data_IF_041840595879
#
_entry.id   IF_041840595879
#
_cell.length_a   1.000
_cell.length_b   1.000
_cell.length_c   1.000
_cell.angle_alpha   90.00
_cell.angle_beta   90.00
_cell.angle_gamma   90.00
#
_symmetry.space_group_name_H-M   'P 1'
#
loop_
_entity.id
_entity.type
_entity.pdbx_description
1 polymer ?
#
# COMPACT_ATOMS: atom_id res chain seq x y z
N UNK A 1 -3.76 2.15 -7.90
CA UNK A 1 -2.52 1.14 -8.52
C UNK A 1 -1.12 1.47 -8.96
N UNK A 2 -1.06 2.85 -8.96
CA UNK A 2 0.57 3.12 -9.51
C UNK A 2 1.28 3.18 -7.83
N UNK A 3 1.38 2.97 -6.77
CA UNK A 3 1.75 2.88 -5.60
C UNK A 3 2.24 1.69 -5.35
N UNK A 4 1.47 0.95 -6.19
CA UNK A 4 1.86 -0.66 -5.70
C UNK A 4 3.54 -0.97 -7.06
N UNK A 5 2.90 -0.24 -7.94
CA UNK A 5 4.47 -0.93 -8.96
C UNK A 5 5.15 0.27 -8.65
N UNK A 6 5.08 1.21 -8.01
CA UNK A 6 6.63 2.47 -7.53
C UNK A 6 7.01 1.86 -6.56
N UNK A 7 6.57 0.58 -5.76
CA UNK A 7 7.02 0.06 -4.54
C UNK A 7 7.36 -1.12 -4.86
N UNK A 8 7.22 -1.77 -5.87
CA UNK A 8 7.93 -3.07 -6.75
C UNK A 8 9.42 -2.38 -7.16
N UNK A 9 9.13 -1.39 -8.08
CA UNK A 9 10.08 -1.02 -9.33
C UNK A 9 11.26 0.09 -8.10
N UNK A 10 10.66 0.24 -6.47
CA UNK A 10 11.62 0.64 -5.10
C UNK A 10 12.62 -0.76 -5.22
N UNK A 11 11.68 -1.77 -4.83
CA UNK A 11 12.14 -3.49 -4.27
C UNK A 11 13.41 -3.39 -5.43
N UNK A 12 12.99 -3.45 -6.42
CA UNK A 12 14.03 -3.82 -7.88
C UNK A 12 15.03 -2.51 -7.66
N UNK A 13 15.16 -1.27 -7.27
CA UNK A 13 15.99 -0.33 -7.44
C UNK A 13 17.19 -0.56 -6.11
N UNK A 14 16.58 -1.02 -5.36
CA UNK A 14 17.33 -0.99 -4.22
C UNK A 14 17.94 -3.06 -3.87
N UNK A 15 17.88 -3.36 -5.01
CA UNK A 15 19.12 -4.19 -5.12
C UNK A 15 20.31 -3.99 -4.95
N UNK A 16 21.28 -4.42 -5.07
CA UNK A 16 22.39 -4.12 -5.06
C UNK A 16 23.03 -4.48 -5.92
N UNK A 17 24.23 -3.83 -6.93
CA UNK A 17 24.81 -3.95 -7.91
C UNK A 17 25.38 -4.96 -8.32
N UNK A 18 26.25 -5.48 -7.13
CA UNK A 18 27.07 -6.52 -6.94
C UNK A 18 26.40 -7.86 -7.02
N UNK A 19 24.61 -7.81 -6.17
CA UNK A 19 24.34 -9.36 -6.69
C UNK A 19 22.95 -9.52 -7.70
N UNK A 20 23.24 -8.04 -8.47
CA UNK A 20 22.05 -8.22 -9.93
C UNK A 20 22.74 -8.96 -11.02
N UNK A 21 22.01 -10.45 -11.40
CA UNK A 21 22.25 -10.80 -12.46
C UNK A 21 21.85 -10.47 -13.82
N UNK A 22 23.00 -9.75 -14.38
CA UNK A 22 22.32 -9.10 -15.59
C UNK A 22 22.42 -9.86 -17.02
N UNK A 23 21.19 -10.03 -17.44
CA UNK A 23 20.63 -10.80 -18.32
C UNK A 23 19.08 -10.85 -19.11
N UNK A 24 18.79 -11.39 -20.04
CA UNK A 24 17.63 -11.82 -20.43
C UNK A 24 16.55 -12.31 -19.79
N UNK A 25 17.23 -13.25 -18.77
CA UNK A 25 16.53 -14.04 -18.36
C UNK A 25 16.07 -13.98 -17.04
N UNK A 26 16.79 -12.97 -16.34
CA UNK A 26 16.03 -12.05 -15.14
C UNK A 26 15.42 -10.65 -15.37
N UNK A 27 15.84 -10.31 -16.72
CA UNK A 27 14.87 -9.15 -16.78
C UNK A 27 13.85 -9.98 -17.31
N UNK A 28 13.50 -10.69 -17.43
CA UNK A 28 12.11 -11.51 -18.05
C UNK A 28 11.12 -11.79 -17.13
N UNK A 29 11.96 -12.43 -15.77
CA UNK A 29 11.25 -12.67 -14.77
C UNK A 29 10.81 -11.30 -13.89
N UNK A 30 11.77 -10.61 -14.18
CA UNK A 30 11.45 -9.13 -13.13
C UNK A 30 9.75 -8.63 -14.20
N UNK A 31 10.22 -8.17 -15.21
CA UNK A 31 8.97 -8.04 -16.29
C UNK A 31 7.64 -9.00 -16.24
N UNK A 32 7.49 -10.30 -16.10
CA UNK A 32 6.70 -11.27 -15.64
C UNK A 32 6.02 -10.74 -14.00
N UNK A 33 6.89 -11.03 -13.39
CA UNK A 33 6.37 -10.42 -11.77
C UNK A 33 5.49 -9.28 -11.88
N UNK A 34 6.43 -8.41 -12.19
CA UNK A 34 5.78 -6.34 -12.37
C UNK A 34 4.14 -6.86 -13.00
N UNK A 35 3.98 -7.78 -13.99
CA UNK A 35 2.89 -7.76 -14.58
C UNK A 35 1.93 -8.53 -14.22
N UNK A 36 2.09 -9.46 -13.14
CA UNK A 36 1.66 -10.14 -12.15
C UNK A 36 1.25 -9.65 -11.06
N UNK A 37 2.24 -8.44 -10.64
CA UNK A 37 1.58 -7.46 -9.55
C UNK A 37 0.69 -6.95 -10.00
N UNK A 38 0.46 -6.14 -11.33
CA UNK A 38 -0.40 -5.71 -11.69
C UNK A 38 -1.79 -6.18 -11.15
N UNK A 39 -2.09 -7.24 -12.06
CA UNK A 39 -2.85 -8.40 -12.29
C UNK A 39 -3.34 -8.60 -10.44
N UNK A 40 -2.50 -9.18 -10.05
CA UNK A 40 -2.84 -9.19 -8.67
C UNK A 40 -3.69 -7.91 -7.50
N UNK A 41 -2.73 -6.86 -7.79
CA UNK A 41 -3.65 -5.38 -7.49
C UNK A 41 -5.09 -4.89 -7.62
N UNK A 42 -5.24 -5.37 -9.46
CA UNK A 42 -6.38 -5.22 -9.98
C UNK A 42 -7.68 -5.75 -9.59
N UNK A 43 -7.03 -7.53 -9.52
CA UNK A 43 -7.74 -8.51 -8.79
C UNK A 43 -8.09 -7.78 -7.24
N UNK A 44 -7.54 -7.51 -6.33
CA UNK A 44 -7.96 -6.84 -4.92
C UNK A 44 -8.77 -5.75 -5.11
N UNK A 45 -8.78 -4.82 -6.11
CA UNK A 45 -9.64 -3.41 -6.11
C UNK A 45 -10.59 -4.31 -6.66
N UNK A 46 -10.42 -4.70 -7.96
CA UNK A 46 -11.93 -5.25 -8.25
C UNK A 46 -12.97 -6.16 -7.22
N UNK A 47 -12.15 -6.97 -6.89
CA UNK A 47 -13.28 -7.99 -5.65
C UNK A 47 -13.79 -7.10 -4.67
N UNK A 48 -12.92 -6.13 -3.81
CA UNK A 48 -13.23 -5.11 -3.19
C UNK A 48 -14.87 -4.31 -3.46
N UNK A 49 -14.15 -3.69 -4.50
CA UNK A 49 -15.76 -2.68 -4.98
C UNK A 49 -16.78 -4.37 -5.29
N UNK A 50 -16.58 -5.33 -5.62
CA UNK A 50 -17.58 -6.19 -6.05
C UNK A 50 -18.12 -6.66 -4.70
N UNK A 51 -17.27 -6.60 -3.38
CA UNK A 51 -17.98 -6.84 -1.99
C UNK A 51 -18.78 -5.92 -1.44
N UNK A 52 -17.90 -4.37 -1.68
CA UNK A 52 -18.72 -3.14 -1.17
C UNK A 52 -19.70 -2.47 -1.87
N UNK A 53 -19.70 -3.09 -2.98
CA UNK A 53 -21.13 -2.50 -3.72
C UNK A 53 -22.40 -1.94 -2.96
N UNK A 54 -23.06 -2.73 -1.82
CA UNK A 54 -23.49 -1.84 -1.23
C UNK A 54 -23.25 -0.36 -0.23
N UNK A 55 -22.32 -0.68 -0.15
CA UNK A 55 -22.12 0.36 1.27
C UNK A 55 -21.22 1.65 0.31
N UNK A 56 -20.51 0.97 -0.87
CA UNK A 56 -19.87 2.03 -2.13
C UNK A 56 -21.30 2.73 -2.29
N UNK A 57 -22.37 2.46 -2.49
CA UNK A 57 -23.60 3.01 -2.92
C UNK A 57 -24.40 3.67 -2.01
N UNK A 58 -24.48 3.20 -0.77
CA UNK A 58 -24.92 4.61 0.26
C UNK A 58 -23.69 5.56 0.67
N UNK A 59 -22.69 5.29 0.35
CA UNK A 59 -21.37 6.78 0.26
C UNK A 59 -21.52 7.23 -0.80
N UNK A 60 -22.57 7.00 -2.31
CA UNK A 60 -22.42 7.87 -3.48
C UNK A 60 -21.28 7.67 -4.22
N UNK A 61 -20.77 6.95 -4.04
CA UNK A 61 -19.38 6.25 -4.18
C UNK A 61 -19.44 6.67 -5.91
N UNK A 62 -18.00 6.75 -6.44
CA UNK A 62 -18.16 7.07 -7.83
C UNK A 62 -17.39 6.06 -8.45
N UNK A 63 -16.95 5.20 -7.91
CA UNK A 63 -16.46 3.72 -8.43
C UNK A 63 -17.19 3.17 -8.98
N UNK A 64 -16.91 2.55 -10.56
CA UNK A 64 -17.37 2.09 -11.71
C UNK A 64 -18.48 1.24 -11.52
N UNK A 65 -18.29 0.17 -10.05
CA UNK A 65 -19.51 -1.00 -9.55
C UNK A 65 -20.24 -0.10 -9.04
N UNK A 66 -20.23 0.87 -7.92
CA UNK A 66 -21.12 1.36 -7.32
C UNK A 66 -22.14 2.56 -8.41
N UNK A 67 -21.14 3.14 -9.18
CA UNK A 67 -21.76 4.07 -10.26
C UNK A 67 -22.60 3.39 -11.54
N UNK A 68 -22.92 2.21 -11.54
CA UNK A 68 -23.02 1.30 -12.60
C UNK A 68 -22.67 0.99 -14.09
N UNK A 69 -21.86 1.88 -14.06
CA UNK A 69 -20.88 2.05 -15.23
C UNK A 69 -20.28 0.26 -15.27
N UNK A 70 -19.95 -0.47 -14.55
CA UNK A 70 -20.03 -1.92 -14.38
C UNK A 70 -20.39 -2.83 -13.73
N UNK A 71 -20.86 -3.84 -14.44
CA UNK A 71 -22.23 -4.94 -14.11
C UNK A 71 -21.31 -5.24 -12.73
N UNK A 72 -21.56 -6.24 -12.01
CA UNK A 72 -20.68 -6.73 -10.84
C UNK A 72 -20.20 -8.20 -11.37
N UNK A 73 -21.31 -8.43 -12.18
CA UNK A 73 -20.94 -10.08 -12.78
C UNK A 73 -20.00 -9.53 -13.40
N UNK A 74 -19.92 -9.14 -14.77
CA UNK A 74 -18.44 -8.69 -15.24
C UNK A 74 -17.32 -8.02 -14.37
N UNK A 75 -17.45 -7.70 -13.26
CA UNK A 75 -16.22 -7.67 -12.26
C UNK A 75 -15.83 -8.30 -12.10
N UNK A 76 -16.61 -9.79 -11.44
CA UNK A 76 -16.22 -10.85 -10.70
C UNK A 76 -15.59 -11.28 -11.60
N UNK A 77 -16.00 -11.69 -12.79
CA UNK A 77 -15.16 -12.50 -13.70
C UNK A 77 -14.32 -11.89 -14.01
N UNK A 78 -13.94 -10.72 -14.20
CA UNK A 78 -12.68 -9.99 -15.10
C UNK A 78 -11.97 -9.95 -13.56
N UNK A 79 -11.99 -10.00 -12.48
CA UNK A 79 -11.17 -10.13 -10.94
C UNK A 79 -10.97 -11.39 -11.21
N UNK A 80 -11.67 -12.82 -11.38
CA UNK A 80 -11.34 -13.61 -11.61
C UNK A 80 -9.97 -14.17 -12.83
N UNK A 81 -10.33 -13.33 -13.80
CA UNK A 81 -9.60 -13.82 -14.85
C UNK A 81 -7.84 -13.26 -14.52
N UNK A 82 -8.27 -11.62 -13.87
CA UNK A 82 -7.02 -11.24 -13.19
C UNK A 82 -6.56 -11.86 -12.19
N UNK A 83 -6.68 -12.49 -11.18
CA UNK A 83 -6.21 -13.33 -10.34
C UNK A 83 -5.64 -14.60 -11.23
N UNK A 84 -6.28 -15.17 -12.02
CA UNK A 84 -5.78 -16.13 -12.86
C UNK A 84 -3.81 -16.03 -13.25
N UNK A 85 -4.46 -14.76 -14.37
CA UNK A 85 -3.62 -13.90 -15.28
C UNK A 85 -2.33 -13.65 -13.98
N UNK A 86 -2.23 -13.17 -12.42
CA UNK A 86 -1.53 -12.99 -11.67
C UNK A 86 -0.68 -14.24 -11.55
N UNK A 87 -1.45 -15.16 -10.97
CA UNK A 87 -0.59 -16.52 -10.94
C UNK A 87 0.25 -16.94 -11.82
N UNK A 88 -0.41 -16.92 -13.40
CA UNK A 88 0.37 -17.71 -14.84
C UNK A 88 1.77 -16.46 -15.38
N UNK A 89 2.11 -15.39 -14.99
CA UNK A 89 2.78 -14.69 -14.59
C UNK A 89 3.54 -14.69 -13.85
N UNK A 90 3.29 -14.89 -11.96
CA UNK A 90 4.23 -15.22 -11.24
C UNK A 90 4.72 -17.00 -11.21
N UNK A 91 4.40 -18.00 -11.88
CA UNK A 91 4.52 -19.04 -11.86
C UNK A 91 6.06 -19.09 -12.86
N UNK A 92 5.87 -18.03 -14.45
CA UNK A 92 6.86 -18.00 -15.40
C UNK A 92 7.79 -16.80 -14.37
N UNK A 93 7.71 -15.98 -13.60
CA UNK A 93 8.76 -15.27 -12.76
C UNK A 93 9.69 -16.08 -11.98
N UNK A 94 9.02 -17.46 -11.62
CA UNK A 94 9.50 -18.55 -10.52
C UNK A 94 8.99 -18.81 -9.10
N UNK A 95 9.32 -19.71 -8.77
CA UNK A 95 8.53 -19.86 -7.34
C UNK A 95 8.44 -19.25 -6.17
N UNK A 96 9.39 -18.58 -6.02
CA UNK A 96 9.39 -17.43 -4.76
C UNK A 96 8.43 -16.02 -5.44
N UNK A 97 8.13 -15.90 -6.55
CA UNK A 97 7.48 -15.02 -7.17
C UNK A 97 5.75 -15.30 -7.18
N UNK A 98 5.45 -16.52 -7.34
CA UNK A 98 4.33 -17.26 -7.31
C UNK A 98 3.58 -17.34 -5.74
N UNK A 99 5.06 -17.73 -4.77
CA UNK A 99 4.49 -17.59 -3.52
C UNK A 99 4.16 -16.63 -2.91
N UNK A 100 5.05 -15.43 -3.14
CA UNK A 100 4.74 -13.96 -2.91
C UNK A 100 3.31 -13.66 -3.43
N UNK A 101 3.33 -13.83 -4.46
CA UNK A 101 1.99 -13.34 -5.63
C UNK A 101 0.25 -14.26 -4.58
N UNK A 102 0.68 -15.51 -4.53
CA UNK A 102 -0.25 -15.91 -3.98
C UNK A 102 -0.68 -15.41 -2.37
N UNK A 103 0.31 -15.26 -1.75
CA UNK A 103 0.23 -14.62 -0.72
C UNK A 103 -0.90 -13.28 -0.70
N UNK A 104 0.25 -12.38 -1.31
CA UNK A 104 -0.64 -11.22 -1.45
C UNK A 104 -2.37 -11.18 -1.94
N UNK A 105 -2.97 -11.74 -3.02
CA UNK A 105 -4.00 -12.47 -3.46
C UNK A 105 -4.94 -13.09 -2.47
N UNK A 106 -4.27 -13.75 -1.29
CA UNK A 106 -5.35 -14.39 0.06
C UNK A 106 -5.35 -13.27 0.51
N UNK A 107 -4.47 -12.30 1.05
CA UNK A 107 -4.70 -11.19 1.38
C UNK A 107 -5.68 -9.64 1.43
N UNK A 108 -5.52 -10.37 -0.17
CA UNK A 108 -6.98 -9.36 -0.57
C UNK A 108 -8.01 -9.64 -0.76
N UNK A 109 -8.39 -11.19 -0.85
CA UNK A 109 -9.20 -12.12 -0.57
C UNK A 109 -9.60 -11.85 0.56
N UNK A 110 -9.02 -12.32 2.08
CA UNK A 110 -9.18 -11.80 3.16
C UNK A 110 -9.75 -11.09 4.05
N UNK A 111 -9.06 -9.75 3.17
CA UNK A 111 -9.54 -8.27 3.01
C UNK A 111 -10.76 -8.07 3.23
N UNK A 112 -11.43 -8.27 2.11
CA UNK A 112 -12.69 -8.32 1.09
C UNK A 112 -13.79 -9.20 1.56
N UNK A 113 -13.40 -10.57 2.08
CA UNK A 113 -14.19 -11.73 1.72
C UNK A 113 -15.31 -11.42 3.05
N UNK A 114 -16.53 -11.48 2.87
CA UNK A 114 -17.69 -11.66 4.15
C UNK A 114 -17.06 -12.46 5.12
N UNK A 115 -16.27 -13.60 5.20
CA UNK A 115 -15.97 -14.35 6.09
C UNK A 115 -14.92 -14.00 7.09
N UNK A 116 -14.24 -13.12 6.36
CA UNK A 116 -13.13 -12.74 7.45
C UNK A 116 -12.91 -11.39 7.86
N UNK A 117 -13.52 -10.34 6.57
CA UNK A 117 -14.06 -9.27 6.90
C UNK A 117 -13.00 -8.33 7.44
N UNK A 118 -11.60 -8.96 7.61
CA UNK A 118 -10.59 -7.81 8.07
C UNK A 118 -10.47 -6.45 7.57
N UNK A 119 -11.38 -5.55 6.81
CA UNK A 119 -11.31 -4.27 6.35
C UNK A 119 -12.31 -3.76 7.17
N UNK A 120 -13.34 -4.68 8.15
CA UNK A 120 -13.77 -3.79 9.48
C UNK A 120 -13.12 -3.48 10.80
N UNK A 121 -12.08 -3.64 11.01
CA UNK A 121 -11.44 -3.63 11.68
C UNK A 121 -9.90 -2.48 11.34
N UNK A 122 -9.61 -1.68 12.47
CA UNK A 122 -8.40 -0.80 12.32
C UNK A 122 -7.24 -1.96 12.08
N UNK A 123 -6.81 -2.58 13.35
CA UNK A 123 -5.91 -3.32 13.27
C UNK A 123 -5.53 -4.52 12.42
N UNK A 124 -6.55 -5.08 11.86
CA UNK A 124 -6.54 -6.14 10.67
C UNK A 124 -6.14 -5.72 9.43
N UNK A 125 -6.88 -4.04 9.64
CA UNK A 125 -6.21 -3.47 7.98
C UNK A 125 -5.07 -3.21 8.24
N UNK A 126 -4.26 -2.89 9.45
CA UNK A 126 -2.99 -2.03 9.57
C UNK A 126 -1.75 -3.57 9.38
N UNK A 127 -2.64 -4.64 9.69
CA UNK A 127 -1.56 -5.56 9.49
C UNK A 127 -1.45 -6.47 8.27
N UNK A 128 -2.66 -6.36 7.06
CA UNK A 128 -3.05 -6.38 5.56
C UNK A 128 -2.14 -5.50 4.93
N UNK A 129 -2.25 -4.41 5.40
CA UNK A 129 -1.36 -3.62 4.63
C UNK A 129 -0.05 -3.71 4.66
N UNK A 130 0.55 -3.53 5.96
CA UNK A 130 1.85 -3.71 6.15
C UNK A 130 2.67 -5.06 5.33
N UNK A 131 1.88 -6.48 5.78
CA UNK A 131 2.67 -7.91 5.22
C UNK A 131 1.98 -7.37 3.63
N UNK A 132 1.28 -7.03 3.14
CA UNK A 132 1.24 -6.38 1.50
C UNK A 132 2.20 -5.58 0.96
N UNK A 133 2.65 -4.62 1.87
CA UNK A 133 4.33 -3.95 1.64
C UNK A 133 5.38 -4.46 1.69
N UNK A 134 5.40 -5.46 2.49
CA UNK A 134 6.85 -5.80 2.21
C UNK A 134 6.54 -7.27 1.27
N UNK A 135 5.86 -8.04 1.17
CA UNK A 135 5.29 -8.94 -0.56
C UNK A 135 6.02 -7.92 -1.48
N UNK A 136 5.51 -6.47 -1.56
CA UNK A 136 5.52 -5.81 -2.87
C UNK A 136 6.78 -5.29 -2.90
N UNK A 137 7.65 -5.50 -1.80
CA UNK A 137 9.09 -4.48 -1.82
C UNK A 137 10.27 -6.09 -2.28
N UNK A 138 9.72 -7.10 -1.68
CA UNK A 138 10.59 -8.16 -2.01
C UNK A 138 10.36 -8.73 -3.26
N UNK A 139 9.22 -8.32 -3.89
CA UNK A 139 8.82 -9.22 -4.97
C UNK A 139 9.25 -9.08 -6.23
N UNK A 140 10.27 -7.78 -6.44
CA UNK A 140 11.58 -7.81 -7.30
C UNK A 140 12.49 -8.18 -7.17
N UNK A 141 13.32 -8.31 -6.01
CA UNK A 141 14.28 -8.71 -5.95
C UNK A 141 14.54 -10.60 -5.58
N UNK A 142 13.19 -11.01 -5.27
CA UNK A 142 12.92 -12.06 -5.54
C UNK A 142 13.04 -12.51 -7.05
N UNK A 143 12.13 -11.71 -7.85
CA UNK A 143 12.08 -12.11 -9.31
C UNK A 143 13.73 -12.11 -10.32
N UNK A 144 14.53 -11.10 -9.61
CA UNK A 144 15.54 -10.87 -9.88
C UNK A 144 16.58 -12.46 -9.16
N UNK A 145 16.26 -13.45 -8.51
CA UNK A 145 16.78 -14.06 -8.12
C UNK A 145 18.01 -13.79 -6.77
N UNK A 146 17.77 -12.26 -6.35
CA UNK A 146 18.46 -11.98 -5.16
C UNK A 146 18.06 -11.48 -4.30
N UNK A 147 18.58 -11.75 -3.05
CA UNK A 147 17.92 -12.01 -1.39
C UNK A 147 17.52 -10.39 -1.51
N UNK A 148 16.45 -10.64 -1.11
CA UNK A 148 15.62 -9.07 -0.17
C UNK A 148 16.25 -8.89 0.92
N UNK A 149 17.49 -9.14 1.60
CA UNK A 149 18.10 -8.81 2.78
C UNK A 149 19.26 -7.98 3.01
N UNK A 150 18.83 -6.99 1.85
CA UNK A 150 20.03 -5.88 1.93
C UNK A 150 19.24 -4.87 2.83
N UNK A 151 19.92 -3.85 3.65
CA UNK A 151 19.73 -3.30 4.86
C UNK A 151 18.94 -1.77 3.81
N UNK A 152 19.20 -1.36 3.02
CA UNK A 152 18.81 -0.44 2.32
C UNK A 152 16.97 -0.95 1.71
N UNK A 153 16.98 -1.91 1.59
CA UNK A 153 16.02 -2.80 1.06
C UNK A 153 14.51 -2.99 2.52
N UNK A 154 15.30 -3.61 3.19
CA UNK A 154 14.55 -4.07 4.90
C UNK A 154 14.34 -2.65 5.68
N UNK A 155 15.06 -2.11 5.33
CA UNK A 155 14.53 -0.37 6.51
C UNK A 155 13.42 0.40 5.42
N UNK A 156 13.75 0.58 3.90
CA UNK A 156 12.67 1.23 3.01
C UNK A 156 11.26 0.45 3.11
N UNK A 157 11.36 -1.16 3.45
CA UNK A 157 10.18 -2.19 2.90
C UNK A 157 10.08 -1.68 4.70
N UNK A 158 10.07 -1.74 5.02
CA UNK A 158 10.04 -1.87 6.73
C UNK A 158 9.08 -0.45 6.85
N UNK A 159 10.27 0.97 7.12
CA UNK A 159 9.56 2.07 7.24
C UNK A 159 8.07 2.12 6.21
N UNK A 160 8.39 2.16 4.77
CA UNK A 160 7.05 2.53 3.82
C UNK A 160 6.19 1.16 3.89
N UNK A 161 6.32 0.61 4.58
CA UNK A 161 5.12 -0.57 5.02
C UNK A 161 4.13 -0.36 6.35
N UNK A 162 5.07 0.38 7.75
CA UNK A 162 4.52 1.24 8.49
C UNK A 162 4.00 2.42 8.20
N UNK A 163 4.71 3.14 7.41
CA UNK A 163 3.99 4.26 6.84
C UNK A 163 2.99 3.80 6.45
N UNK A 164 2.31 2.63 5.72
CA UNK A 164 0.65 2.40 5.07
C UNK A 164 0.18 2.00 6.67
N UNK A 165 0.60 1.09 6.97
CA UNK A 165 -0.22 0.64 7.88
C UNK A 165 -0.67 1.59 9.52
N UNK A 166 0.46 2.60 9.66
CA UNK A 166 0.00 3.22 11.15
C UNK A 166 -0.75 5.02 10.69
N UNK A 167 -0.12 5.50 9.05
CA UNK A 167 -0.44 6.60 9.01
C UNK A 167 -1.75 6.34 7.78
N UNK A 168 -1.72 5.41 6.69
CA UNK A 168 -2.32 5.49 5.54
C UNK A 168 -3.51 4.80 5.62
N UNK A 169 -3.91 3.74 6.15
CA UNK A 169 -5.17 2.85 7.15
C UNK A 169 -5.98 3.46 7.66
N UNK A 170 -5.69 4.66 8.91
CA UNK A 170 -6.01 5.35 9.63
C UNK A 170 -6.82 6.71 9.12
N UNK A 171 -5.56 7.39 8.23
CA UNK A 171 -5.78 8.29 8.28
C UNK A 171 -7.32 8.77 6.72
N UNK A 172 -7.45 7.70 5.78
CA UNK A 172 -8.35 7.57 4.86
C UNK A 172 -9.77 7.24 5.79
N UNK A 173 -9.81 6.41 6.75
CA UNK A 173 -11.10 6.58 7.69
C UNK A 173 -11.87 8.08 7.85
N UNK A 174 -10.94 8.92 8.22
CA UNK A 174 -11.46 9.98 8.56
C UNK A 174 -12.69 10.99 7.16
N UNK A 175 -12.23 10.35 6.43
CA UNK A 175 -13.53 11.03 5.62
C UNK A 175 -14.76 10.13 5.02
N UNK A 176 -14.75 8.87 5.57
CA UNK A 176 -15.72 7.70 5.89
C UNK A 176 -16.10 7.65 7.17
N UNK A 177 -16.51 8.63 7.98
CA UNK A 177 -16.86 7.68 9.50
C UNK A 177 -18.24 7.60 9.20
N UNK A 178 -18.92 8.19 8.91
CA UNK A 178 -20.46 8.37 8.08
C UNK A 178 -20.53 7.18 7.50
N UNK A 179 -20.60 6.71 6.68
CA UNK A 179 -20.33 5.46 5.92
C UNK A 179 -20.04 4.06 6.50
N UNK A 180 -18.79 4.10 7.09
CA UNK A 180 -18.02 2.96 8.07
C UNK A 180 -19.18 2.94 9.09
N UNK A 181 -19.99 3.96 9.57
CA UNK A 181 -20.70 3.79 10.90
C UNK A 181 -22.01 3.00 10.63
N UNK A 182 -22.51 3.54 9.38
CA UNK A 182 -23.80 3.04 8.97
C UNK A 182 -23.30 1.34 8.54
N UNK A 183 -22.54 0.91 8.18
CA UNK A 183 -22.06 -0.50 7.92
C UNK A 183 -21.22 -1.28 9.24
N UNK A 184 -21.47 -0.34 10.10
CA UNK A 184 -21.41 -1.45 11.14
C UNK A 184 -19.23 -1.90 11.32
N UNK A 185 -18.75 -0.93 10.54
CA UNK A 185 -17.50 -0.91 10.80
C UNK A 185 -16.89 -0.57 11.79
N UNK A 186 -15.58 -0.89 12.74
CA UNK A 186 -15.26 -0.76 13.89
C UNK A 186 -13.68 -0.20 13.42
N UNK A 187 -13.54 0.66 12.57
CA UNK A 187 -12.34 2.07 12.49
C UNK A 187 -11.95 2.52 13.76
N UNK A 188 -11.06 3.05 14.08
CA UNK A 188 -10.27 3.69 15.05
C UNK A 188 -10.75 5.20 15.23
N UNK A 189 -11.29 5.74 13.83
CA UNK A 189 -11.82 6.81 13.79
C UNK A 189 -13.51 6.88 15.02
N UNK A 190 -13.60 5.93 14.73
CA UNK A 190 -15.11 5.14 15.47
C UNK A 190 -15.26 5.15 16.65
N UNK A 191 -14.12 3.74 17.27
CA UNK A 191 -14.29 3.15 18.24
C UNK A 191 -13.18 4.21 19.33
N UNK A 192 -12.39 4.64 18.90
CA UNK A 192 -11.20 5.70 19.90
C UNK A 192 -11.89 6.97 19.65
N UNK A 193 -12.91 7.32 18.51
CA UNK A 193 -13.01 8.48 17.98
C UNK A 193 -11.88 9.73 17.33
N UNK A 194 -12.54 10.26 17.01
CA UNK A 194 -11.68 11.31 15.96
C UNK A 194 -10.39 12.01 16.36
N UNK A 195 -10.87 12.41 17.42
CA UNK A 195 -9.64 13.31 17.81
C UNK A 195 -8.20 12.35 18.72
N UNK A 196 -8.37 10.74 19.24
CA UNK A 196 -7.53 10.61 19.58
C UNK A 196 -6.89 8.89 18.29
N UNK A 197 -7.82 9.04 17.52
CA UNK A 197 -7.07 8.61 16.09
C UNK A 197 -6.14 9.69 15.43
N UNK A 198 -6.49 11.20 15.12
CA UNK A 198 -5.92 11.65 14.79
C UNK A 198 -4.23 11.93 15.51
N UNK A 199 -4.59 11.99 16.67
CA UNK A 199 -3.19 11.75 17.52
C UNK A 199 -2.65 11.12 17.41
N UNK A 200 -2.87 9.65 17.03
CA UNK A 200 -2.44 8.40 16.91
C UNK A 200 -1.78 8.32 15.69
N UNK A 201 -2.25 8.62 14.48
CA UNK A 201 -1.72 8.76 13.00
C UNK A 201 -1.07 10.18 13.06
N UNK A 202 -0.46 11.20 13.56
CA UNK A 202 0.11 12.31 14.00
C UNK A 202 1.52 11.42 14.86
N UNK A 203 1.62 11.09 15.67
CA UNK A 203 2.76 10.62 16.34
C UNK A 203 3.18 9.36 15.56
N UNK A 204 2.09 8.03 14.86
CA UNK A 204 2.21 7.21 14.15
C UNK A 204 3.60 7.97 12.65
N UNK A 205 3.49 8.97 12.33
CA UNK A 205 4.15 9.31 11.09
C UNK A 205 4.78 10.03 11.65
N UNK A 206 5.14 10.80 12.52
CA UNK A 206 6.65 11.17 12.97
C UNK A 206 7.69 10.00 13.46
N UNK A 207 6.82 9.28 14.06
CA UNK A 207 8.02 7.81 14.71
C UNK A 207 8.49 7.32 13.15
N UNK A 208 7.62 7.08 11.92
CA UNK A 208 8.37 6.11 11.03
C UNK A 208 8.93 7.17 10.12
N UNK A 209 8.59 8.58 10.19
CA UNK A 209 9.72 9.27 9.26
C UNK A 209 10.69 9.94 10.19
N UNK A 210 10.51 9.87 11.58
CA UNK A 210 12.40 9.59 12.54
C UNK A 210 13.04 8.66 12.08
N UNK A 211 12.44 7.28 12.27
CA UNK A 211 12.60 6.25 12.51
C UNK A 211 13.55 5.71 11.65
N UNK A 212 13.13 6.20 10.65
CA UNK A 212 13.40 5.79 8.95
C UNK A 212 14.77 6.52 8.51
N UNK A 213 14.50 8.11 9.15
CA UNK A 213 15.89 9.11 9.26
C UNK A 213 17.13 8.63 10.00
N UNK A 214 16.62 8.20 11.13
CA UNK A 214 17.51 7.70 12.10
C UNK A 214 18.33 6.21 11.49
N UNK A 215 17.34 4.65 11.05
CA UNK A 215 17.81 3.92 10.44
C UNK A 215 18.72 4.06 8.94
N UNK A 216 18.31 4.89 8.21
CA UNK A 216 19.14 5.22 7.31
C UNK A 216 20.61 6.26 7.14
N UNK A 217 20.64 6.84 8.27
CA UNK A 217 21.68 7.61 8.86
C UNK A 217 23.16 6.59 9.25
N UNK A 218 22.10 5.35 10.22
CA UNK A 218 23.35 4.26 10.52
C UNK A 218 23.53 3.68 9.50
N UNK A 219 22.47 2.88 8.72
CA UNK A 219 22.74 1.56 8.24
C UNK A 219 22.54 1.89 6.27
N UNK A 220 22.22 3.09 6.04
CA UNK A 220 22.18 3.28 4.51
C UNK A 220 22.13 4.95 4.37
N UNK A 221 23.43 5.17 4.45
CA UNK A 221 22.96 6.89 4.46
C UNK A 221 22.89 7.52 3.29
N UNK A 222 23.17 6.53 1.68
CA UNK A 222 22.59 7.03 0.54
C UNK A 222 21.07 7.35 0.34
N UNK A 223 20.41 6.56 1.22
CA UNK A 223 18.89 7.05 1.42
C UNK A 223 18.54 7.92 2.26
N UNK A 224 19.52 8.97 2.24
CA UNK A 224 19.12 10.22 3.43
C UNK A 224 18.19 11.45 2.92
N UNK A 225 18.30 11.58 1.80
CA UNK A 225 17.88 12.41 0.46
C UNK A 225 16.12 11.58 0.55
N UNK A 226 15.55 10.63 0.62
CA UNK A 226 14.83 10.20 0.75
C UNK A 226 14.13 9.65 1.80
N UNK A 227 15.02 9.54 2.94
CA UNK A 227 14.51 9.78 4.12
C UNK A 227 13.48 11.39 4.66
N UNK A 228 14.43 12.47 3.94
CA UNK A 228 14.45 13.52 4.81
C UNK A 228 12.79 13.91 3.36
N UNK A 229 12.81 13.18 2.65
CA UNK A 229 11.15 13.36 1.98
C UNK A 229 10.34 12.87 2.75
N UNK A 230 10.27 11.74 2.91
CA UNK A 230 9.22 10.96 4.41
C UNK A 230 9.15 11.90 5.64
N UNK A 231 10.29 12.07 5.85
CA UNK A 231 10.42 13.21 7.45
C UNK A 231 9.86 14.23 7.18
N UNK A 232 9.44 15.39 6.38
CA UNK A 232 9.45 17.02 5.95
C UNK A 232 7.60 16.21 5.73
N UNK A 233 7.26 15.08 4.73
CA UNK A 233 5.70 14.53 4.76
C UNK A 233 5.14 14.29 5.82
N UNK A 234 5.79 13.80 6.84
CA UNK A 234 5.63 13.00 8.23
C UNK A 234 5.32 14.72 9.28
N UNK A 235 6.26 15.62 9.20
CA UNK A 235 5.97 16.88 10.10
C UNK A 235 4.85 17.14 9.15
N UNK A 236 4.39 17.90 7.60
CA UNK A 236 3.29 18.44 7.01
C UNK A 236 2.17 17.58 7.53
N UNK A 237 2.33 16.32 7.74
CA UNK A 237 1.11 15.25 7.39
C UNK A 237 0.66 15.03 9.20
N UNK A 238 1.41 15.60 10.17
CA UNK A 238 1.46 15.35 11.47
C UNK A 238 0.23 16.99 11.65
N UNK A 239 0.73 17.82 11.20
CA UNK A 239 0.40 19.42 11.31
C UNK A 239 -0.94 19.49 10.68
N UNK A 240 -1.21 19.15 9.49
CA UNK A 240 -2.59 18.83 8.62
C UNK A 240 -3.53 17.84 9.51
N UNK A 241 -3.25 16.67 10.09
CA UNK A 241 -3.77 16.23 11.02
C UNK A 241 -4.60 16.21 12.19
N UNK A 242 -3.50 16.99 13.53
CA UNK A 242 -4.17 18.06 14.08
C UNK A 242 -4.87 19.05 14.39
N UNK A 243 -4.76 19.95 12.86
CA UNK A 243 -5.30 21.29 13.34
C UNK A 243 -6.49 20.77 12.16
N UNK A 244 -6.91 20.14 11.41
CA UNK A 244 -8.16 19.63 10.87
C UNK A 244 -9.07 18.89 11.42
N UNK A 245 -9.24 19.26 12.88
CA UNK A 245 -10.11 18.18 13.59
C UNK A 245 -11.33 19.15 13.59
N UNK A 246 -12.56 18.53 13.92
CA UNK A 246 -13.42 19.11 13.71
C UNK A 246 -14.11 19.93 12.03
N UNK A 247 -14.05 19.92 11.04
CA UNK A 247 -13.43 19.93 9.53
C UNK A 247 -14.96 19.53 9.32
N UNK A 248 -15.70 19.76 8.95
CA UNK A 248 -17.06 19.29 8.60
C UNK A 248 -17.11 19.03 6.90
N UNK A 249 -16.44 19.90 6.18
CA UNK A 249 -16.26 18.92 4.58
C UNK A 249 -15.37 17.79 4.52
N UNK A 250 -16.18 17.39 3.39
CA UNK A 250 -15.52 16.04 3.06
C UNK A 250 -14.50 16.03 3.02
N UNK A 251 -13.83 17.40 1.89
CA UNK A 251 -12.28 17.49 1.35
C UNK A 251 -11.27 17.79 2.37
N UNK A 252 -11.46 18.34 3.22
CA UNK A 252 -10.65 18.60 4.54
C UNK A 252 -10.41 17.46 5.26
N UNK A 253 -11.61 16.59 5.76
CA UNK A 253 -11.15 15.29 6.22
C UNK A 253 -10.45 14.23 5.61
N UNK A 254 -10.37 14.48 4.07
CA UNK A 254 -9.49 14.05 3.12
C UNK A 254 -8.03 14.18 2.63
N UNK A 255 -7.94 15.06 3.80
CA UNK A 255 -6.18 16.20 3.67
C UNK A 255 -4.96 14.89 4.31
N UNK A 256 -5.32 14.67 5.68
CA UNK A 256 -4.20 13.58 6.14
C UNK A 256 -4.17 12.42 4.39
N UNK A 257 -4.77 11.76 4.21
CA UNK A 257 -4.85 10.77 3.19
C UNK A 257 -4.29 11.44 1.86
N UNK A 258 -4.47 12.98 1.73
CA UNK A 258 -3.64 13.43 0.46
C UNK A 258 -2.06 13.42 1.13
N UNK A 259 -2.34 14.07 2.22
CA UNK A 259 -0.64 14.25 2.42
C UNK A 259 0.20 12.91 2.37
N UNK A 260 -0.43 11.98 2.90
CA UNK A 260 -0.07 10.54 3.12
C UNK A 260 0.53 10.26 1.39
N UNK A 261 -0.56 10.37 0.70
CA UNK A 261 -0.45 9.50 -0.62
C UNK A 261 0.70 10.53 -1.00
N UNK A 262 0.56 11.66 -1.16
CA UNK A 262 1.62 12.76 -1.97
C UNK A 262 2.90 12.28 -1.33
N UNK A 263 3.17 11.95 -0.20
CA UNK A 263 4.68 12.26 0.58
C UNK A 263 5.19 10.29 0.26
N UNK A 264 4.22 9.53 0.13
CA UNK A 264 4.51 8.41 -0.59
C UNK A 264 4.84 8.13 -1.91
N UNK A 265 4.67 8.88 -3.02
CA UNK A 265 4.76 9.07 -4.22
C UNK A 265 6.00 9.67 -4.38
N UNK A 266 6.53 11.07 -3.74
CA UNK A 266 7.26 11.83 -3.82
C UNK A 266 8.86 10.73 -2.98
N UNK A 267 8.52 9.99 -2.10
CA UNK A 267 9.83 9.27 -1.12
C UNK A 267 9.91 8.68 -2.54
N UNK A 268 9.00 7.23 -3.14
CA UNK A 268 9.42 6.48 -4.05
C UNK A 268 10.24 7.53 -5.65
N UNK A 269 9.49 8.16 -5.97
CA UNK A 269 10.40 8.49 -6.98
C UNK A 269 11.58 9.42 -6.87
N UNK A 270 11.77 10.01 -5.47
CA UNK A 270 12.85 10.30 -4.96
C UNK A 270 14.08 9.03 -5.27
N UNK A 271 13.20 8.12 -4.61
CA UNK A 271 14.42 6.50 -4.49
C UNK A 271 14.94 6.47 -6.27
N UNK A 272 13.46 6.03 -6.70
CA UNK A 272 13.90 5.70 -8.36
C UNK A 272 14.99 7.24 -9.00
N UNK A 273 14.77 7.97 -8.84
CA UNK A 273 15.88 9.23 -9.44
C UNK A 273 16.83 9.02 -9.19
N UNK A 274 17.39 8.36 -7.74
CA UNK A 274 18.53 8.24 -7.18
C UNK A 274 19.32 7.14 -8.09
N UNK A 275 18.39 6.14 -8.29
CA UNK A 275 18.83 4.87 -8.95
C UNK A 275 19.19 5.18 -10.61
N UNK A 276 18.96 6.43 -11.16
CA UNK A 276 19.07 6.34 -12.48
C UNK A 276 20.38 7.05 -12.61
N UNK A 277 20.81 7.95 -11.79
CA UNK A 277 21.72 8.70 -11.95
C UNK A 277 23.08 7.93 -10.79
#
# INVERSE_FOLDING_TARGET
MAAFQLRYLAGVALVPASTTVLGVRPALQAALCFVAWLCAVFYTYLYNGYMDYREDRVNESTRPIASLKLPRSTALTVARCAALAALVCAAGAGLGALLLCTALLLLGYGYSSPRTAWKNRTPAVMGVVFVSGLLTYSAGPVALGSSPASPALLLTAFAMSLWMALVGAVAKDFSDIEGDTASGRRTWAITLGERRARVLVAVGACAVGGGYTAGTAAWAPGLLPVASVVLAGALVLATVTLTGQGATLRSRRRMPYRCYMSTQHCAHLALLGQAVI
#
